data_IF_584760647065
#
_entry.id   IF_584760647065
#
_cell.length_a   1.000
_cell.length_b   1.000
_cell.length_c   1.000
_cell.angle_alpha   90.00
_cell.angle_beta   90.00
_cell.angle_gamma   90.00
#
_symmetry.space_group_name_H-M   'P 1'
#
loop_
_entity.id
_entity.type
_entity.pdbx_description
1 polymer ?
#
# COMPACT_ATOMS: atom_id res chain seq x y z
N UNK A 1 39.74 1.25 -16.71
CA UNK A 1 39.29 2.09 -17.36
C UNK A 1 37.92 2.12 -18.11
N UNK A 2 37.57 0.85 -18.73
CA UNK A 2 36.40 0.51 -18.98
C UNK A 2 35.36 0.38 -18.37
N UNK A 3 35.12 -0.19 -16.56
CA UNK A 3 34.82 -0.01 -15.93
C UNK A 3 34.33 1.67 -14.86
N UNK A 4 35.58 2.15 -15.04
CA UNK A 4 35.24 3.39 -14.51
C UNK A 4 34.19 4.45 -15.39
N UNK A 5 34.65 4.43 -17.07
CA UNK A 5 33.66 5.05 -17.93
C UNK A 5 32.33 5.07 -17.66
N UNK A 6 32.08 3.68 -17.77
CA UNK A 6 30.46 3.06 -17.48
C UNK A 6 29.94 3.86 -16.49
N UNK A 7 30.79 3.73 -15.32
CA UNK A 7 30.14 4.43 -13.66
C UNK A 7 29.76 5.91 -14.06
N UNK A 8 30.84 6.62 -14.51
CA UNK A 8 30.74 8.16 -15.25
C UNK A 8 29.52 8.45 -16.38
N UNK A 9 28.80 7.37 -17.05
CA UNK A 9 28.12 7.52 -18.09
C UNK A 9 26.69 7.48 -17.61
N UNK A 10 26.54 6.61 -16.72
CA UNK A 10 25.98 6.21 -15.02
C UNK A 10 24.94 6.94 -14.63
N UNK A 11 26.31 7.86 -14.08
CA UNK A 11 25.89 8.80 -13.43
C UNK A 11 25.17 10.43 -13.95
N UNK A 12 26.28 10.44 -15.31
CA UNK A 12 25.38 11.46 -16.52
C UNK A 12 24.00 11.54 -16.55
N UNK A 13 23.57 9.72 -16.60
CA UNK A 13 22.19 9.44 -17.61
C UNK A 13 21.12 9.70 -15.86
N UNK A 14 22.01 9.53 -14.89
CA UNK A 14 20.95 9.49 -13.95
C UNK A 14 20.81 11.02 -13.24
N UNK A 15 21.60 11.91 -13.78
CA UNK A 15 21.29 12.79 -13.83
C UNK A 15 20.31 13.78 -14.89
N UNK A 16 20.24 13.13 -15.77
CA UNK A 16 19.40 13.30 -16.80
C UNK A 16 18.25 13.12 -16.85
N UNK A 17 18.26 11.59 -15.68
CA UNK A 17 16.62 10.91 -15.41
C UNK A 17 15.70 12.22 -15.18
N UNK A 18 14.65 12.06 -15.70
CA UNK A 18 13.22 13.16 -15.77
C UNK A 18 12.58 13.53 -13.98
N UNK A 19 12.88 12.46 -13.67
CA UNK A 19 12.64 12.15 -12.52
C UNK A 19 13.63 12.78 -11.42
N UNK A 20 14.56 12.63 -11.72
CA UNK A 20 16.05 13.49 -10.81
C UNK A 20 15.65 15.06 -11.18
N UNK A 21 15.77 15.32 -12.36
CA UNK A 21 15.20 17.04 -13.26
C UNK A 21 13.82 17.42 -12.23
N UNK A 22 12.95 16.60 -12.52
CA UNK A 22 11.59 17.40 -12.25
C UNK A 22 11.78 17.44 -10.62
N UNK A 23 12.05 16.54 -9.89
CA UNK A 23 12.62 16.99 -8.56
C UNK A 23 13.33 17.96 -7.82
N UNK A 24 14.35 17.80 -8.42
CA UNK A 24 15.63 19.10 -8.26
C UNK A 24 14.94 20.15 -8.86
N UNK A 25 14.14 20.63 -10.17
CA UNK A 25 13.79 21.85 -10.46
C UNK A 25 12.80 22.57 -9.22
N UNK A 26 11.86 20.93 -9.18
CA UNK A 26 10.90 21.72 -8.28
C UNK A 26 11.19 21.98 -6.54
N UNK A 27 12.34 22.33 -6.77
CA UNK A 27 13.07 22.57 -4.88
C UNK A 27 11.97 23.28 -4.15
N UNK A 28 11.47 24.98 -4.99
CA UNK A 28 11.00 25.77 -4.66
C UNK A 28 9.18 25.16 -3.96
N UNK A 29 8.64 24.34 -4.86
CA UNK A 29 7.04 24.58 -4.69
C UNK A 29 7.07 22.76 -3.58
N UNK A 30 7.99 21.84 -3.35
CA UNK A 30 8.61 21.05 -2.50
C UNK A 30 8.61 21.56 -1.16
N UNK A 31 9.55 22.53 -0.96
CA UNK A 31 9.27 23.36 0.56
C UNK A 31 8.57 24.33 0.45
N UNK A 32 8.02 25.04 -0.75
CA UNK A 32 6.68 25.70 0.09
C UNK A 32 5.71 25.12 0.18
N UNK A 33 5.46 23.51 0.01
CA UNK A 33 4.44 22.90 0.41
C UNK A 33 4.80 22.42 1.84
N UNK A 34 6.29 22.34 2.63
CA UNK A 34 6.07 22.10 3.87
C UNK A 34 5.98 20.63 4.31
N UNK A 35 6.20 19.97 3.24
CA UNK A 35 5.69 18.45 3.26
C UNK A 35 7.36 17.99 3.65
N UNK A 36 8.32 18.59 2.92
CA UNK A 36 10.10 18.49 3.31
C UNK A 36 10.51 19.47 3.81
N UNK A 37 11.31 19.36 4.74
CA UNK A 37 12.52 20.61 5.56
C UNK A 37 13.73 20.37 3.88
N UNK A 38 14.46 21.21 4.22
CA UNK A 38 15.42 21.39 3.16
C UNK A 38 16.31 20.32 2.97
N UNK A 39 16.80 20.27 4.33
CA UNK A 39 17.51 19.15 4.54
C UNK A 39 16.64 17.28 4.20
N UNK A 40 15.57 17.21 4.36
CA UNK A 40 14.90 16.31 3.72
C UNK A 40 14.76 16.10 2.18
N UNK A 41 14.63 17.53 1.32
CA UNK A 41 14.77 17.47 0.28
C UNK A 41 16.28 16.82 -0.44
N UNK A 42 17.11 17.57 0.16
CA UNK A 42 18.82 17.68 -0.07
C UNK A 42 18.77 16.04 0.02
N UNK A 43 18.33 15.23 1.12
CA UNK A 43 18.17 13.39 1.11
C UNK A 43 18.29 12.80 0.19
N UNK A 44 16.85 13.96 0.19
CA UNK A 44 15.34 12.70 -1.00
C UNK A 44 16.51 12.80 -2.41
N UNK A 45 16.57 13.51 -2.71
CA UNK A 45 17.77 14.02 -4.07
C UNK A 45 18.98 13.37 -4.23
N UNK A 46 19.82 13.32 -3.30
CA UNK A 46 20.64 12.26 -3.09
C UNK A 46 20.07 10.54 -3.42
N UNK A 47 19.20 10.67 -2.54
CA UNK A 47 18.63 9.26 -3.03
C UNK A 47 18.50 8.69 -4.05
N UNK A 48 17.48 9.49 -4.96
CA UNK A 48 17.08 9.56 -5.93
C UNK A 48 18.64 9.81 -7.26
N UNK A 49 19.37 10.28 -7.06
CA UNK A 49 20.67 10.58 -7.95
C UNK A 49 21.23 8.98 -7.68
N UNK A 50 21.23 8.54 -6.52
CA UNK A 50 22.16 6.79 -6.25
C UNK A 50 20.99 6.19 -6.98
N UNK A 51 19.42 6.13 -6.69
CA UNK A 51 18.96 4.82 -6.22
C UNK A 51 18.74 4.95 -8.88
N UNK A 52 18.38 6.13 -9.29
CA UNK A 52 18.84 6.17 -10.66
C UNK A 52 20.13 5.79 -11.00
N UNK A 53 21.02 5.97 -10.36
CA UNK A 53 22.40 5.36 -10.73
C UNK A 53 22.79 3.83 -10.49
N UNK A 54 22.47 3.64 -10.04
CA UNK A 54 22.20 1.84 -9.45
C UNK A 54 21.59 1.39 -10.55
N UNK A 55 20.03 1.80 -11.20
CA UNK A 55 19.20 1.25 -11.96
C UNK A 55 19.76 1.62 -13.30
N UNK A 56 20.73 2.31 -13.37
CA UNK A 56 21.52 2.42 -15.36
C UNK A 56 22.57 1.85 -15.14
N UNK A 57 23.27 1.16 -13.87
CA UNK A 57 24.36 -0.06 -13.95
C UNK A 57 23.63 -1.35 -14.24
N UNK A 58 22.72 -1.60 -13.66
CA UNK A 58 21.86 -2.75 -13.65
C UNK A 58 21.67 -2.92 -15.41
N UNK A 59 20.93 -1.91 -16.03
CA UNK A 59 20.52 -2.05 -17.54
C UNK A 59 21.80 -2.02 -18.42
N UNK A 60 22.90 -1.56 -18.28
CA UNK A 60 23.72 -1.64 -18.95
C UNK A 60 24.71 -3.00 -18.51
N UNK A 61 24.69 -3.66 -17.23
CA UNK A 61 24.92 -5.12 -17.35
C UNK A 61 23.94 -5.88 -18.25
N UNK A 62 22.39 -6.13 -17.96
CA UNK A 62 21.70 -6.68 -18.79
C UNK A 62 22.11 -6.22 -20.38
N UNK A 63 22.44 -5.33 -21.18
CA UNK A 63 22.94 -5.00 -22.27
C UNK A 63 23.81 -5.54 -22.59
N UNK A 64 24.72 -5.41 -21.71
CA UNK A 64 26.57 -6.22 -22.05
C UNK A 64 26.33 -7.53 -21.95
N UNK A 65 25.64 -8.16 -20.98
CA UNK A 65 25.54 -9.81 -21.10
C UNK A 65 24.66 -10.79 -21.86
N UNK A 66 23.63 -9.46 -22.41
CA UNK A 66 22.68 -9.84 -23.62
C UNK A 66 21.41 -10.77 -22.57
N UNK A 67 21.83 -11.93 -22.16
CA UNK A 67 20.94 -12.43 -20.63
C UNK A 67 21.58 -12.66 -19.62
N UNK A 68 20.78 -12.22 -18.59
CA UNK A 68 21.57 -12.05 -17.02
C UNK A 68 20.47 -12.51 -16.26
N UNK A 69 21.38 -13.74 -15.10
CA UNK A 69 20.63 -13.59 -13.72
C UNK A 69 20.72 -12.24 -12.72
N UNK A 70 19.86 -12.58 -11.57
CA UNK A 70 20.30 -11.48 -10.34
C UNK A 70 21.39 -12.04 -9.83
N UNK A 71 21.88 -13.59 -9.54
CA UNK A 71 23.36 -12.90 -9.46
C UNK A 71 24.04 -12.59 -9.95
N UNK A 72 24.45 -12.86 -11.32
CA UNK A 72 24.99 -12.18 -12.59
C UNK A 72 25.15 -10.70 -12.11
N UNK A 73 24.02 -9.80 -11.92
CA UNK A 73 24.22 -8.68 -12.18
C UNK A 73 24.80 -8.30 -11.05
N UNK A 74 24.76 -9.15 -9.60
CA UNK A 74 24.51 -8.50 -8.23
C UNK A 74 26.11 -8.59 -8.60
N UNK A 75 26.62 -9.65 -8.45
CA UNK A 75 28.46 -9.51 -8.45
C UNK A 75 28.77 -8.68 -9.85
N UNK A 76 28.13 -8.44 -10.94
CA UNK A 76 29.23 -7.83 -11.82
C UNK A 76 28.74 -6.22 -11.02
N UNK A 77 27.86 -5.85 -10.59
CA UNK A 77 27.51 -4.67 -9.82
C UNK A 77 28.67 -4.35 -9.11
N UNK A 78 28.36 -4.96 -7.84
CA UNK A 78 29.02 -4.97 -6.82
C UNK A 78 27.47 -4.46 -5.54
N UNK A 79 26.12 -4.59 -6.04
CA UNK A 79 25.14 -4.51 -5.34
C UNK A 79 24.20 -6.08 -4.72
N UNK A 80 23.68 -5.73 -3.49
CA UNK A 80 23.34 -6.81 -3.14
C UNK A 80 21.97 -7.59 -4.22
N UNK A 81 21.61 -8.90 -4.07
CA UNK A 81 20.91 -9.34 -4.80
C UNK A 81 19.41 -8.46 -4.40
N UNK A 82 18.87 -8.22 -3.32
CA UNK A 82 17.34 -7.18 -3.06
C UNK A 82 17.64 -5.54 -3.71
N UNK A 83 18.94 -4.69 -4.02
CA UNK A 83 18.90 -4.00 -4.92
C UNK A 83 18.99 -4.19 -6.39
N UNK A 84 19.36 -5.26 -6.76
CA UNK A 84 19.50 -5.79 -7.66
C UNK A 84 17.65 -6.15 -8.47
N UNK A 85 16.88 -7.07 -7.67
CA UNK A 85 15.59 -6.96 -8.02
C UNK A 85 15.12 -5.92 -7.65
N UNK A 86 15.18 -4.88 -7.08
CA UNK A 86 14.19 -3.79 -6.60
C UNK A 86 14.66 -3.00 -8.09
N UNK A 87 15.66 -2.79 -8.75
CA UNK A 87 16.14 -2.03 -10.01
C UNK A 87 15.42 -2.95 -10.92
N UNK A 88 15.38 -4.04 -10.95
CA UNK A 88 14.95 -4.88 -12.06
C UNK A 88 13.46 -4.79 -12.31
N UNK A 89 12.91 -5.22 -11.41
CA UNK A 89 11.42 -4.94 -11.20
C UNK A 89 10.78 -3.22 -11.50
N UNK A 90 11.82 -2.47 -11.39
CA UNK A 90 11.28 -1.06 -12.06
C UNK A 90 11.76 -0.87 -13.73
N UNK A 91 12.66 -1.62 -13.90
CA UNK A 91 13.19 -2.05 -15.31
C UNK A 91 11.76 -2.71 -16.50
N UNK A 92 11.60 -3.52 -15.78
CA UNK A 92 10.34 -4.43 -15.85
C UNK A 92 9.04 -3.70 -16.07
N UNK A 93 8.98 -2.77 -15.38
CA UNK A 93 7.56 -1.50 -15.63
C UNK A 93 7.88 -0.83 -16.09
N UNK A 94 9.17 -0.43 -16.44
CA UNK A 94 9.69 0.38 -17.61
C UNK A 94 9.29 0.11 -18.88
N UNK A 95 9.19 -1.13 -19.29
CA UNK A 95 9.56 -2.15 -20.65
C UNK A 95 11.09 -2.32 -20.62
N UNK A 96 11.76 -1.65 -20.11
CA UNK A 96 13.04 -1.77 -20.39
C UNK A 96 14.18 -2.74 -20.59
N UNK A 97 13.15 -3.74 -19.62
CA UNK A 97 13.97 -5.37 -19.66
C UNK A 97 12.79 -5.97 -19.54
N UNK A 98 12.84 -7.29 -20.11
CA UNK A 98 11.93 -8.45 -20.51
C UNK A 98 12.41 -9.38 -19.40
N UNK A 99 11.57 -10.41 -18.32
CA UNK A 99 12.28 -11.34 -17.65
C UNK A 99 11.07 -12.81 -18.58
N UNK A 100 12.74 -13.78 -18.71
CA UNK A 100 12.00 -15.04 -18.63
C UNK A 100 12.13 -15.53 -17.80
N UNK A 101 11.34 -17.05 -17.62
CA UNK A 101 10.98 -18.30 -16.44
C UNK A 101 10.42 -16.90 -14.98
N UNK A 102 10.54 -17.98 -13.69
CA UNK A 102 9.59 -17.42 -12.48
C UNK A 102 11.04 -17.27 -11.00
N UNK A 103 10.72 -17.11 -10.48
CA UNK A 103 11.52 -16.95 -9.15
C UNK A 103 13.10 -17.21 -9.21
N UNK A 104 13.93 -18.35 -8.32
CA UNK A 104 15.22 -18.12 -8.80
C UNK A 104 15.80 -18.49 -9.96
N UNK A 105 14.86 -19.04 -11.32
CA UNK A 105 15.53 -18.87 -12.60
C UNK A 105 15.26 -17.68 -13.40
N UNK A 106 14.58 -16.79 -12.88
CA UNK A 106 14.60 -15.86 -13.80
C UNK A 106 16.10 -15.54 -14.32
N UNK A 107 15.77 -14.98 -15.89
CA UNK A 107 16.62 -14.48 -16.87
C UNK A 107 16.56 -13.29 -17.41
N UNK A 108 17.00 -12.41 -17.33
CA UNK A 108 16.59 -10.50 -18.11
C UNK A 108 17.77 -10.23 -19.19
N UNK A 109 16.78 -9.96 -20.22
CA UNK A 109 17.17 -9.17 -21.35
C UNK A 109 16.21 -7.55 -21.58
N UNK A 110 17.74 -7.61 -22.39
CA UNK A 110 17.17 -5.91 -22.37
C UNK A 110 16.06 -5.77 -23.53
N UNK A 111 15.23 -4.79 -23.89
CA UNK A 111 13.79 -4.73 -24.54
C UNK A 111 13.69 -3.51 -25.40
N UNK A 112 13.75 -2.96 -26.58
CA UNK A 112 14.05 -1.94 -27.33
C UNK A 112 12.30 -1.72 -27.67
N UNK A 113 11.27 -1.75 -26.67
CA UNK A 113 10.14 -1.41 -26.00
C UNK A 113 10.17 0.47 -26.10
N UNK A 114 8.82 0.77 -26.40
CA UNK A 114 8.16 1.90 -25.68
C UNK A 114 8.57 2.01 -24.59
N UNK A 115 9.56 2.52 -23.88
CA UNK A 115 9.59 2.86 -22.66
C UNK A 115 8.35 3.51 -21.85
N UNK A 116 7.42 2.86 -21.65
CA UNK A 116 6.56 3.50 -20.34
C UNK A 116 7.25 4.32 -19.77
N UNK A 117 7.16 5.95 -19.31
CA UNK A 117 8.10 6.38 -18.23
C UNK A 117 7.31 5.90 -17.15
N UNK A 118 7.82 5.29 -15.91
CA UNK A 118 6.93 5.08 -14.73
C UNK A 118 6.60 6.31 -13.74
N UNK A 119 6.91 7.51 -14.56
CA UNK A 119 6.73 8.93 -14.01
C UNK A 119 5.44 9.35 -14.75
N UNK A 120 4.91 8.71 -15.61
CA UNK A 120 3.11 9.12 -16.15
C UNK A 120 2.09 8.83 -14.27
N UNK A 121 1.66 10.52 -13.94
CA UNK A 121 0.87 10.64 -13.32
C UNK A 121 -0.20 9.75 -12.79
N UNK A 122 -0.73 9.10 -11.98
CA UNK A 122 -1.41 7.83 -11.28
C UNK A 122 -3.24 8.18 -11.92
N UNK A 123 -3.43 9.25 -13.05
CA UNK A 123 -4.61 9.49 -13.30
C UNK A 123 -5.07 8.29 -14.48
N UNK A 124 -3.95 7.86 -15.03
CA UNK A 124 -4.45 6.57 -15.85
C UNK A 124 -4.80 5.31 -15.35
N UNK A 125 -4.27 4.86 -13.93
CA UNK A 125 -4.79 4.28 -12.98
C UNK A 125 -6.19 4.47 -12.67
N UNK A 126 -6.79 5.95 -12.59
CA UNK A 126 -7.88 5.95 -11.74
C UNK A 126 -8.60 6.13 -12.99
N UNK A 127 -8.39 6.48 -14.38
CA UNK A 127 -9.27 6.87 -15.49
C UNK A 127 -9.47 5.04 -15.85
N UNK A 128 -8.69 4.15 -15.27
CA UNK A 128 -8.74 2.79 -16.06
C UNK A 128 -10.49 1.78 -14.84
N UNK A 129 -10.43 2.70 -13.63
CA UNK A 129 -11.07 2.10 -12.36
C UNK A 129 -10.14 1.50 -11.70
N UNK A 130 -8.86 0.92 -12.05
CA UNK A 130 -8.17 -0.29 -11.18
C UNK A 130 -7.57 0.81 -9.74
N UNK A 131 -8.01 1.98 -9.52
CA UNK A 131 -7.56 2.87 -8.14
C UNK A 131 -8.28 2.04 -6.88
N UNK A 132 -7.43 1.67 -5.90
CA UNK A 132 -8.15 1.12 -4.94
C UNK A 132 -8.30 2.33 -3.67
N UNK A 133 -8.36 3.02 -3.67
CA UNK A 133 -8.39 4.59 -3.08
C UNK A 133 -7.78 4.05 -1.88
N UNK A 134 -6.16 3.60 -1.52
CA UNK A 134 -5.32 3.26 -0.37
C UNK A 134 -4.89 4.86 -0.16
N UNK A 135 -4.84 5.80 -0.48
CA UNK A 135 -4.46 7.39 -0.17
C UNK A 135 -2.80 7.36 -0.23
N UNK A 136 -1.84 6.53 -0.61
CA UNK A 136 -0.76 6.34 -0.82
C UNK A 136 0.14 7.66 -1.62
N UNK A 137 -0.88 7.90 -2.65
CA UNK A 137 -0.26 9.06 -4.15
C UNK A 137 -0.66 10.45 -3.04
N UNK A 138 -1.31 10.54 -1.62
CA UNK A 138 -1.89 11.73 -1.16
C UNK A 138 -0.38 12.11 -0.21
N UNK A 139 -0.02 11.25 0.32
CA UNK A 139 0.73 10.79 1.61
C UNK A 139 2.65 11.19 0.82
N UNK A 140 2.76 10.38 -0.33
CA UNK A 140 3.29 10.81 -1.37
C UNK A 140 4.26 11.85 -2.14
N UNK A 141 3.01 12.46 -2.31
CA UNK A 141 3.00 14.25 -3.44
C UNK A 141 4.34 15.24 -2.39
N UNK A 142 5.37 15.59 -2.91
CA UNK A 142 5.93 16.60 -2.01
C UNK A 142 5.60 17.95 -2.10
N UNK A 143 4.43 17.70 -3.42
CA UNK A 143 3.82 19.29 -3.35
C UNK A 143 2.91 19.55 -2.99
N UNK A 144 1.85 18.70 -2.51
CA UNK A 144 0.86 18.29 -2.14
C UNK A 144 -0.30 18.30 -3.22
N UNK A 145 0.03 18.38 -4.31
CA UNK A 145 -0.90 18.76 -5.96
C UNK A 145 -1.79 17.19 -5.46
N UNK A 146 -2.28 16.21 -4.72
CA UNK A 146 -3.15 15.15 -4.81
C UNK A 146 -4.20 15.60 -3.65
N UNK A 147 -5.13 15.52 -3.80
CA UNK A 147 -6.21 15.35 -2.72
C UNK A 147 -6.92 14.39 -2.84
N UNK A 148 -7.53 13.33 -1.58
CA UNK A 148 -8.51 12.69 -2.23
C UNK A 148 -10.12 13.12 -1.29
N UNK A 149 -11.31 12.92 -2.86
CA UNK A 149 -12.42 13.13 -2.81
C UNK A 149 -13.02 12.34 -3.96
N UNK A 150 -14.27 12.45 -3.53
CA UNK A 150 -15.19 11.23 -4.24
C UNK A 150 -15.08 9.83 -4.08
N UNK A 151 -14.41 9.60 -3.35
CA UNK A 151 -13.44 7.93 -3.37
C UNK A 151 -12.39 7.76 -4.22
N UNK A 152 -11.49 8.84 -4.87
CA UNK A 152 -10.47 8.90 -5.87
C UNK A 152 -9.78 9.90 -5.39
N UNK A 153 -8.35 9.80 -5.70
CA UNK A 153 -7.66 10.85 -5.78
C UNK A 153 -7.88 11.86 -7.01
N UNK A 154 -7.81 12.94 -6.70
CA UNK A 154 -7.55 14.28 -7.47
C UNK A 154 -6.18 14.82 -8.04
N UNK A 155 -5.63 15.30 -9.08
CA UNK A 155 -4.92 16.29 -8.71
C UNK A 155 -4.85 17.08 -9.74
N UNK A 156 -4.19 17.77 -8.71
CA UNK A 156 -4.11 19.51 -9.39
C UNK A 156 -3.07 19.54 -10.24
N UNK A 157 -3.12 20.08 -11.34
CA UNK A 157 -2.35 19.65 -12.59
C UNK A 157 -1.62 20.78 -12.59
N UNK A 158 -1.74 22.67 -11.96
CA UNK A 158 -0.95 23.57 -11.57
C UNK A 158 -0.08 23.44 -10.98
N UNK A 159 -0.07 22.67 -9.81
CA UNK A 159 0.91 22.04 -8.39
C UNK A 159 1.33 21.05 -8.88
N UNK A 160 1.34 19.86 -9.37
CA UNK A 160 1.74 19.05 -9.97
C UNK A 160 3.28 19.23 -11.28
N UNK A 161 4.40 19.20 -9.69
CA UNK A 161 5.46 19.13 -10.65
C UNK A 161 6.49 17.94 -11.40
N UNK A 162 5.08 17.10 -11.70
CA UNK A 162 5.42 15.59 -12.79
C UNK A 162 6.71 14.77 -11.73
N UNK A 163 6.97 14.71 -11.00
CA UNK A 163 7.96 13.90 -10.17
C UNK A 163 7.88 12.42 -10.17
N UNK A 164 6.57 11.69 -10.53
CA UNK A 164 6.58 10.43 -10.43
C UNK A 164 6.45 10.15 -9.64
N UNK A 165 6.38 9.96 -8.28
CA UNK A 165 6.75 9.60 -7.14
C UNK A 165 5.24 8.75 -6.35
N UNK A 166 4.18 9.41 -6.60
CA UNK A 166 3.21 8.94 -6.42
C UNK A 166 2.73 7.64 -7.53
N UNK A 167 2.97 7.43 -8.85
CA UNK A 167 3.13 6.33 -9.61
C UNK A 167 3.76 4.77 -9.51
N UNK A 168 5.06 5.45 -8.56
CA UNK A 168 6.06 4.25 -7.95
C UNK A 168 5.70 3.74 -6.60
N UNK A 169 4.90 4.62 -5.65
CA UNK A 169 4.34 3.82 -4.46
C UNK A 169 3.08 3.48 -4.78
N UNK A 170 2.24 3.20 -5.41
CA UNK A 170 0.91 3.04 -6.08
C UNK A 170 0.99 1.42 -6.46
N UNK A 171 0.15 0.73 -5.33
CA UNK A 171 0.28 -0.74 -5.73
C UNK A 171 -0.33 -1.73 -6.67
N UNK A 172 -0.78 -0.29 -7.75
CA UNK A 172 -1.98 -1.07 -9.08
C UNK A 172 -0.73 -0.54 -10.32
N UNK A 173 0.09 0.03 -10.34
CA UNK A 173 1.10 0.11 -11.15
C UNK A 173 2.41 -1.16 -11.48
N UNK A 174 2.96 -1.52 -10.77
CA UNK A 174 3.47 -2.26 -10.80
C UNK A 174 3.25 -2.94 -9.22
N UNK A 175 3.65 -4.45 -8.40
CA UNK A 175 3.75 -4.74 -7.62
C UNK A 175 4.76 -5.75 -7.35
N UNK A 176 6.44 -5.54 -6.97
CA UNK A 176 7.03 -6.43 -6.71
C UNK A 176 7.15 -7.95 -5.37
N UNK A 177 5.91 -8.28 -5.88
CA UNK A 177 5.17 -9.44 -4.69
C UNK A 177 6.60 -10.31 -4.28
N UNK A 178 7.42 -10.88 -5.21
CA UNK A 178 8.36 -11.94 -4.98
C UNK A 178 9.61 -10.99 -4.21
N UNK A 179 10.02 -9.57 -4.23
CA UNK A 179 11.08 -8.52 -3.70
C UNK A 179 10.29 -8.75 -2.01
N UNK A 180 9.08 -8.11 -1.98
CA UNK A 180 8.08 -8.02 -0.91
C UNK A 180 8.06 -9.46 0.08
N UNK A 181 7.69 -10.40 -0.56
CA UNK A 181 8.57 -11.72 0.22
C UNK A 181 9.73 -11.90 0.71
N UNK A 182 10.95 -11.76 -0.37
CA UNK A 182 12.13 -11.67 0.32
C UNK A 182 12.19 -10.86 1.47
N UNK A 183 11.68 -9.77 1.32
CA UNK A 183 12.01 -8.31 2.61
C UNK A 183 11.48 -8.87 3.46
N UNK A 184 10.12 -9.36 3.10
CA UNK A 184 9.29 -9.27 4.92
C UNK A 184 9.28 -11.01 5.29
N UNK A 185 9.52 -12.00 4.65
CA UNK A 185 9.57 -13.66 4.88
C UNK A 185 10.77 -14.15 4.85
N UNK A 186 11.88 -13.68 4.21
CA UNK A 186 12.98 -14.41 3.87
C UNK A 186 12.68 -15.01 2.39
N UNK A 187 12.06 -15.12 1.71
CA UNK A 187 12.03 -16.09 0.97
C UNK A 187 10.84 -15.40 -0.63
N UNK A 188 11.10 -15.61 -1.50
CA UNK A 188 10.22 -14.43 -2.65
C UNK A 188 8.54 -15.42 -2.68
N UNK A 189 7.74 -14.29 -2.42
CA UNK A 189 6.34 -15.25 -2.64
C UNK A 189 6.00 -14.46 -4.32
N UNK A 190 5.01 -15.40 -4.63
CA UNK A 190 4.44 -15.58 -6.07
C UNK A 190 2.68 -15.41 -5.85
N UNK A 191 2.12 -14.10 -5.39
CA UNK A 191 0.65 -14.40 -5.53
C UNK A 191 -0.37 -14.93 -6.00
N UNK A 192 0.08 -15.08 -7.41
CA UNK A 192 -0.67 -16.27 -8.57
C UNK A 192 -0.86 -17.79 -8.37
N UNK A 193 0.74 -18.04 -8.00
CA UNK A 193 0.71 -19.27 -7.76
C UNK A 193 0.99 -20.17 -6.24
N UNK A 194 0.76 -19.02 -5.09
CA UNK A 194 0.72 -19.53 -3.87
C UNK A 194 0.02 -18.53 -3.34
N UNK A 195 -1.26 -17.94 -3.10
CA UNK A 195 -1.85 -16.95 -2.98
C UNK A 195 -1.76 -17.11 -0.88
N UNK A 196 -1.54 -18.04 0.12
CA UNK A 196 -0.97 -18.25 1.00
C UNK A 196 0.38 -18.39 1.03
N UNK A 197 1.50 -17.83 1.36
CA UNK A 197 2.65 -18.00 1.67
C UNK A 197 3.37 -18.61 2.93
N UNK A 198 4.51 -18.56 3.28
CA UNK A 198 4.90 -18.88 4.49
C UNK A 198 4.35 -17.85 5.71
N UNK A 199 3.73 -18.67 6.72
CA UNK A 199 3.74 -17.75 8.20
C UNK A 199 4.43 -18.36 9.04
N UNK A 200 5.00 -17.92 9.86
CA UNK A 200 5.24 -18.84 10.76
C UNK A 200 4.62 -19.72 11.42
N UNK A 201 3.12 -19.11 12.16
CA UNK A 201 2.23 -19.68 13.03
C UNK A 201 0.98 -18.90 12.82
N UNK A 202 -0.04 -20.01 13.12
CA UNK A 202 -1.63 -19.56 12.88
C UNK A 202 -2.35 -19.86 13.85
N UNK A 203 -3.39 -19.15 14.26
CA UNK A 203 -4.08 -19.28 15.60
C UNK A 203 -5.48 -18.68 15.14
N UNK A 204 -5.80 -19.29 16.18
CA UNK A 204 -7.77 -18.53 16.48
C UNK A 204 -7.58 -17.81 17.42
N UNK A 205 -8.25 -16.47 17.48
CA UNK A 205 -7.62 -15.83 18.71
C UNK A 205 -8.95 -15.02 19.41
N UNK A 206 -9.66 -15.08 20.67
CA UNK A 206 -10.52 -13.94 20.84
C UNK A 206 -9.56 -12.80 21.99
N UNK A 207 -10.10 -11.24 22.01
CA UNK A 207 -9.53 -10.79 23.25
C UNK A 207 -10.39 -11.24 24.31
N UNK A 208 -9.38 -11.23 25.20
CA UNK A 208 -9.54 -11.05 26.74
C UNK A 208 -10.44 -10.05 27.19
N UNK A 209 -10.85 -8.90 26.81
CA UNK A 209 -10.92 -7.78 26.93
C UNK A 209 -13.12 -7.41 26.50
N UNK A 210 -13.28 -7.77 27.86
CA UNK A 210 -14.93 -7.68 27.41
C UNK A 210 -15.34 -6.50 26.59
N UNK A 211 -14.72 -4.80 27.05
CA UNK A 211 -14.85 -3.91 26.52
C UNK A 211 -14.63 -3.99 25.06
N UNK A 212 -13.47 -4.79 23.86
CA UNK A 212 -13.50 -4.75 23.06
C UNK A 212 -14.05 -5.67 22.24
N UNK A 213 -14.85 -6.98 22.85
CA UNK A 213 -15.70 -8.60 22.57
C UNK A 213 -16.82 -7.39 22.32
N UNK A 214 -17.36 -6.61 22.90
CA UNK A 214 -18.82 -5.43 22.83
C UNK A 214 -18.74 -5.10 21.48
N UNK A 215 -17.81 -4.23 20.76
CA UNK A 215 -17.83 -4.04 19.73
C UNK A 215 -16.68 -4.61 18.41
N UNK A 216 -16.22 -5.64 18.77
CA UNK A 216 -15.49 -5.91 17.12
C UNK A 216 -16.22 -6.66 16.27
N UNK A 217 -15.57 -6.30 15.40
CA UNK A 217 -16.19 -7.26 13.83
C UNK A 217 -16.29 -8.73 14.19
N UNK A 218 -15.17 -9.55 14.72
CA UNK A 218 -14.92 -11.22 14.93
C UNK A 218 -14.24 -10.98 16.45
N UNK A 219 -13.31 -11.81 16.29
CA UNK A 219 -12.65 -12.22 17.65
C UNK A 219 -12.16 -10.57 18.38
N UNK A 220 -12.02 -9.83 18.04
CA UNK A 220 -11.26 -8.32 17.91
C UNK A 220 -9.46 -7.92 18.42
N UNK A 221 -9.06 -9.35 17.67
CA UNK A 221 -7.95 -8.90 17.92
C UNK A 221 -6.92 -8.30 17.12
N UNK A 222 -7.22 -7.46 16.27
CA UNK A 222 -6.75 -6.18 16.15
C UNK A 222 -6.77 -5.16 17.04
N UNK A 223 -7.97 -4.57 17.64
CA UNK A 223 -8.15 -3.60 18.60
C UNK A 223 -7.35 -4.32 19.70
N UNK A 224 -7.40 -5.56 20.24
CA UNK A 224 -6.51 -6.36 21.07
C UNK A 224 -5.06 -5.95 21.40
N UNK A 225 -4.45 -6.19 20.15
CA UNK A 225 -3.09 -6.07 19.65
C UNK A 225 -2.64 -4.65 19.73
N UNK A 226 -3.57 -3.63 19.22
CA UNK A 226 -3.24 -2.32 19.14
C UNK A 226 -3.27 -1.78 20.77
N UNK A 227 -4.26 -2.08 21.64
CA UNK A 227 -4.28 -1.97 22.86
C UNK A 227 -3.06 -2.45 23.55
N UNK A 228 -2.78 -3.77 23.47
CA UNK A 228 -1.40 -3.72 23.84
C UNK A 228 -0.16 -3.22 23.67
N UNK A 229 0.54 -2.78 22.19
CA UNK A 229 0.96 -2.13 21.84
C UNK A 229 1.25 -0.35 22.74
N UNK A 230 -0.24 0.33 22.51
CA UNK A 230 -0.14 1.33 23.61
C UNK A 230 -0.12 1.25 25.18
N UNK A 231 -0.50 0.32 25.81
CA UNK A 231 -0.11 -0.31 27.23
C UNK A 231 1.10 -0.44 27.45
N UNK A 232 1.99 -1.21 26.91
CA UNK A 232 3.25 -1.43 26.68
C UNK A 232 4.18 0.13 26.02
N UNK A 233 3.57 0.78 25.82
CA UNK A 233 4.61 2.37 24.71
C UNK A 233 4.93 1.55 24.03
N UNK A 234 4.98 0.83 23.08
CA UNK A 234 5.50 0.46 22.24
C UNK A 234 5.74 1.36 20.83
N UNK A 235 3.93 1.89 20.77
CA UNK A 235 3.56 2.69 19.57
C UNK A 235 3.30 3.88 20.41
N UNK A 236 3.35 5.00 19.46
CA UNK A 236 2.76 6.51 20.18
C UNK A 236 1.25 7.05 19.02
N UNK A 237 1.54 5.80 18.41
CA UNK A 237 -0.18 6.06 17.28
C UNK A 237 -0.36 5.24 16.32
N UNK A 238 -1.34 4.78 16.36
CA UNK A 238 -1.93 3.86 15.31
C UNK A 238 -3.05 4.51 14.22
N UNK A 239 -2.80 4.30 13.00
CA UNK A 239 -3.86 4.64 11.79
C UNK A 239 -5.13 3.37 11.82
N UNK A 240 -6.04 4.34 11.97
CA UNK A 240 -6.91 3.75 12.14
C UNK A 240 -8.44 4.33 11.38
N UNK A 241 -9.48 3.31 11.30
CA UNK A 241 -10.85 3.62 10.35
C UNK A 241 -12.16 3.96 11.31
N UNK A 242 -13.13 5.07 11.49
CA UNK A 242 -13.99 5.07 12.33
C UNK A 242 -15.15 5.50 11.63
N UNK A 243 -16.53 5.93 11.90
CA UNK A 243 -17.62 5.84 10.96
C UNK A 243 -17.68 7.28 11.21
N UNK A 244 -17.71 8.90 10.77
CA UNK A 244 -17.92 9.89 10.70
C UNK A 244 -19.48 9.92 11.18
N UNK A 245 -20.09 9.29 10.42
CA UNK A 245 -21.79 9.34 10.80
C UNK A 245 -22.28 7.63 10.79
N UNK A 246 -23.87 7.99 10.72
CA UNK A 246 -24.67 6.85 10.73
C UNK A 246 -24.61 6.30 9.79
N UNK A 247 -24.55 6.81 8.31
CA UNK A 247 -24.19 6.95 6.78
C UNK A 247 -23.20 6.09 6.73
N UNK A 248 -22.22 5.70 7.71
CA UNK A 248 -21.41 4.39 7.20
C UNK A 248 -20.24 5.28 6.76
N UNK A 249 -20.10 6.24 6.41
CA UNK A 249 -19.04 7.16 5.67
C UNK A 249 -17.96 6.83 6.57
N UNK A 250 -16.84 6.67 5.74
CA UNK A 250 -15.54 6.03 6.94
C UNK A 250 -14.17 7.26 6.83
N UNK A 251 -13.92 7.55 7.91
CA UNK A 251 -12.79 8.62 8.56
C UNK A 251 -11.90 8.27 8.68
N UNK A 252 -11.20 8.16 7.90
CA UNK A 252 -9.36 7.92 8.71
C UNK A 252 -9.11 8.91 9.72
N UNK A 253 -8.72 7.97 10.89
CA UNK A 253 -8.23 9.10 12.20
C UNK A 253 -6.98 8.70 12.77
N UNK A 254 -5.98 8.99 13.97
CA UNK A 254 -4.77 8.93 14.39
C UNK A 254 -5.19 8.17 15.91
N UNK A 255 -5.23 7.27 16.00
CA UNK A 255 -5.42 6.73 17.23
C UNK A 255 -4.58 7.53 18.33
N UNK A 256 -4.75 7.64 19.56
CA UNK A 256 -3.56 7.86 20.23
C UNK A 256 -3.64 7.45 22.01
N UNK A 257 -5.22 6.82 22.03
CA UNK A 257 -6.07 6.17 22.99
C UNK A 257 -6.96 5.06 22.92
N UNK A 258 -7.26 4.32 24.19
CA UNK A 258 -7.93 3.24 24.25
C UNK A 258 -9.30 3.66 23.89
N UNK A 259 -9.79 4.41 24.02
CA UNK A 259 -11.10 5.13 23.89
C UNK A 259 -11.46 5.13 22.21
N UNK A 260 -10.51 5.88 21.76
CA UNK A 260 -10.52 6.27 20.28
C UNK A 260 -10.38 4.76 19.38
N UNK A 261 -9.16 4.16 19.95
CA UNK A 261 -9.10 2.69 19.44
C UNK A 261 -10.88 2.32 19.38
N UNK A 262 -11.52 2.01 20.55
CA UNK A 262 -12.83 1.37 20.70
C UNK A 262 -13.76 2.14 19.58
N UNK A 263 -13.52 3.55 19.31
CA UNK A 263 -14.65 3.81 17.73
C UNK A 263 -13.69 3.04 16.88
N UNK A 264 -12.84 2.67 16.70
CA UNK A 264 -12.52 2.13 15.48
C UNK A 264 -12.47 0.62 15.02
N UNK A 265 -13.13 0.24 15.72
CA UNK A 265 -13.57 -1.03 15.59
C UNK A 265 -14.86 -1.73 14.80
N UNK A 266 -15.03 -2.50 14.57
CA UNK A 266 -16.01 -2.89 13.38
C UNK A 266 -15.61 -2.93 11.50
N UNK A 267 -16.02 -3.70 10.92
CA UNK A 267 -15.35 -3.80 9.71
C UNK A 267 -16.79 -2.30 8.95
N UNK A 268 -15.98 -1.77 8.19
CA UNK A 268 -16.62 -0.99 7.50
C UNK A 268 -16.05 -1.00 5.88
N UNK A 269 -17.32 -1.75 5.68
CA UNK A 269 -17.24 -2.06 4.05
C UNK A 269 -17.59 -1.04 2.72
N UNK A 270 -16.42 -0.48 2.52
CA UNK A 270 -16.08 1.11 2.12
C UNK A 270 -14.76 1.75 2.14
N UNK A 271 -14.93 2.31 1.45
CA UNK A 271 -13.31 2.85 1.06
C UNK A 271 -12.84 3.66 1.98
N UNK A 272 -11.54 3.39 2.48
CA UNK A 272 -10.90 4.54 3.79
C UNK A 272 -9.20 5.03 2.92
N UNK A 273 -9.00 5.94 2.70
CA UNK A 273 -7.66 6.33 1.93
C UNK A 273 -6.38 6.83 3.34
N UNK A 274 -6.58 5.21 4.10
CA UNK A 274 -5.82 5.33 5.31
C UNK A 274 -4.24 5.89 5.47
N UNK A 275 -3.70 5.29 3.99
CA UNK A 275 -2.21 5.93 4.23
C UNK A 275 -2.05 7.04 3.75
N UNK A 276 -2.85 8.26 3.31
CA UNK A 276 -2.77 9.63 3.48
C UNK A 276 -2.65 10.04 4.73
N UNK A 277 -3.23 9.41 5.51
CA UNK A 277 -2.64 9.91 7.24
C UNK A 277 -1.25 9.89 7.60
N UNK A 278 -0.47 9.48 6.42
CA UNK A 278 1.06 9.50 7.20
C UNK A 278 1.43 10.91 7.06
N UNK A 279 0.72 12.11 6.54
CA UNK A 279 1.29 13.12 6.23
C UNK A 279 0.82 13.78 7.10
N UNK A 280 -0.30 13.58 8.44
CA UNK A 280 -0.45 13.76 9.31
C UNK A 280 0.02 13.62 10.82
N UNK A 281 0.69 12.16 10.31
CA UNK A 281 1.54 11.74 11.72
C UNK A 281 2.77 12.33 11.89
N UNK A 282 3.51 12.63 10.73
CA UNK A 282 4.82 13.21 10.74
C UNK A 282 4.49 14.90 10.85
N UNK A 283 3.06 15.40 10.36
CA UNK A 283 3.09 16.69 10.78
C UNK A 283 3.22 16.71 12.70
N UNK A 284 2.42 15.99 12.91
CA UNK A 284 1.99 15.81 14.73
C UNK A 284 3.22 15.46 15.39
N UNK A 285 4.53 14.88 15.20
CA UNK A 285 5.82 14.80 15.16
C UNK A 285 5.79 13.47 15.83
N UNK A 286 4.41 12.29 15.29
CA UNK A 286 4.52 11.09 15.93
C UNK A 286 5.73 10.23 15.12
N UNK A 287 6.02 9.06 15.96
CA UNK A 287 7.16 8.67 15.38
C UNK A 287 7.07 6.54 15.35
N UNK A 288 6.41 6.63 16.22
CA UNK A 288 6.21 4.87 16.64
C UNK A 288 4.53 4.39 16.42
N UNK A 289 4.78 3.97 14.51
CA UNK A 289 3.15 4.40 14.39
C UNK A 289 2.84 2.51 14.04
N UNK A 290 1.75 2.18 14.30
CA UNK A 290 0.84 0.95 14.23
C UNK A 290 -0.25 1.67 12.84
N UNK A 291 0.16 0.83 11.13
CA UNK A 291 -0.59 1.22 10.76
C UNK A 291 -1.29 -0.91 10.34
N UNK A 292 -2.85 -0.21 10.45
CA UNK A 292 -4.16 -1.25 10.08
C UNK A 292 -4.61 -1.45 8.40
N UNK A 293 -4.59 -2.08 7.88
CA UNK A 293 -4.89 -1.97 6.31
C UNK A 293 -5.01 -3.50 5.56
N UNK A 294 -5.87 -2.96 4.85
CA UNK A 294 -6.27 -4.52 4.14
C UNK A 294 -5.23 -4.37 2.88
N UNK A 295 -4.90 -5.55 2.05
CA UNK A 295 -4.00 -5.83 1.03
C UNK A 295 -3.17 -4.68 0.32
N UNK A 296 -4.00 -4.01 -0.27
CA UNK A 296 -3.42 -2.66 -1.23
C UNK A 296 -2.98 -1.65 -0.02
N UNK A 297 -3.45 -1.47 0.92
CA UNK A 297 -3.04 -0.71 1.65
C UNK A 297 -1.34 -0.68 2.44
N UNK A 298 -1.27 -2.44 2.47
CA UNK A 298 -0.50 -2.49 2.92
C UNK A 298 0.92 -2.91 2.19
N UNK A 299 0.52 -2.92 0.60
CA UNK A 299 1.16 -3.14 -0.35
C UNK A 299 1.83 -1.45 -0.61
N UNK A 300 0.83 -0.68 -0.47
CA UNK A 300 1.09 0.70 -0.57
C UNK A 300 2.02 0.82 0.38
N UNK A 301 2.23 0.96 1.10
CA UNK A 301 3.04 1.13 2.31
C UNK A 301 4.79 0.08 2.30
N UNK A 302 4.43 -0.84 1.93
CA UNK A 302 5.97 -1.93 1.50
C UNK A 302 6.48 -1.21 0.36
N UNK A 303 5.96 -1.09 -0.43
CA UNK A 303 6.37 0.03 -1.70
C UNK A 303 6.83 1.05 -1.46
N UNK A 304 6.22 2.00 -1.12
CA UNK A 304 7.20 3.03 -0.29
C UNK A 304 8.49 2.71 0.45
N UNK A 305 8.28 1.96 1.30
CA UNK A 305 9.84 1.30 2.24
C UNK A 305 10.53 0.94 1.45
N UNK A 306 10.57 0.09 0.15
CA UNK A 306 11.42 -0.52 -1.15
C UNK A 306 11.94 0.99 -1.67
N UNK A 307 10.79 1.77 -2.74
CA UNK A 307 11.30 2.62 -3.76
C UNK A 307 11.53 4.20 -3.41
N UNK A 308 10.70 4.88 -2.65
CA UNK A 308 10.60 5.79 -2.00
C UNK A 308 10.70 6.54 -0.18
N UNK A 309 11.78 6.35 -0.03
CA UNK A 309 11.95 6.16 1.51
C UNK A 309 11.83 7.54 2.31
N UNK A 310 11.74 8.89 1.97
CA UNK A 310 11.96 9.79 3.01
C UNK A 310 10.36 9.79 4.05
N UNK A 311 9.39 10.20 3.25
CA UNK A 311 8.39 10.04 4.11
C UNK A 311 8.43 8.88 5.10
N UNK A 312 8.13 7.61 4.38
CA UNK A 312 8.26 6.85 5.63
C UNK A 312 9.76 6.72 6.68
N UNK A 313 10.87 7.21 6.27
CA UNK A 313 12.34 7.23 6.92
C UNK A 313 11.91 8.31 7.64
N UNK A 314 10.90 9.51 7.82
CA UNK A 314 10.73 10.47 8.77
C UNK A 314 9.98 9.96 10.06
N UNK A 315 9.17 8.91 9.63
CA UNK A 315 8.51 7.72 11.01
C UNK A 315 9.78 7.27 11.44
N UNK A 316 9.98 7.29 12.66
CA UNK A 316 10.61 6.24 13.45
C UNK A 316 10.31 5.07 13.73
N UNK A 317 10.97 3.94 14.89
CA UNK A 317 10.69 2.54 14.74
C UNK A 317 10.43 2.96 15.93
N UNK A 318 9.32 1.59 15.98
CA UNK A 318 9.03 0.91 15.41
C UNK A 318 7.72 1.43 14.03
N UNK A 319 7.46 0.71 12.86
CA UNK A 319 6.29 0.64 12.10
C UNK A 319 6.04 -0.26 12.42
N UNK A 320 4.47 -0.68 12.50
CA UNK A 320 3.92 -1.88 12.34
C UNK A 320 2.89 -2.14 12.00
N UNK A 321 2.94 -3.24 10.91
CA UNK A 321 1.77 -2.98 9.96
C UNK A 321 0.97 -4.66 10.35
N UNK A 322 -0.30 -4.20 10.84
CA UNK A 322 -1.58 -4.84 10.81
C UNK A 322 -2.35 -5.11 9.40
N UNK A 323 -2.33 -6.79 9.09
CA UNK A 323 -3.10 -6.57 8.04
C UNK A 323 -4.55 -7.07 8.18
N UNK A 324 -5.63 -7.04 7.59
CA UNK A 324 -6.76 -7.48 7.39
C UNK A 324 -7.07 -8.30 6.47
N UNK A 325 -8.19 -8.88 6.52
CA UNK A 325 -7.99 -10.09 5.59
C UNK A 325 -8.99 -9.37 4.51
N UNK A 326 -9.27 -9.24 3.11
CA UNK A 326 -9.70 -8.49 2.34
C UNK A 326 -10.19 -9.16 1.11
N UNK A 327 -11.31 -9.60 0.84
CA UNK A 327 -11.91 -10.17 -0.20
C UNK A 327 -11.98 -9.36 -1.27
N UNK A 328 -13.25 -8.31 -1.01
CA UNK A 328 -13.48 -7.08 -1.72
C UNK A 328 -13.84 -5.81 -1.02
N UNK A 329 -14.28 -5.09 -1.50
CA UNK A 329 -14.54 -3.56 -1.15
C UNK A 329 -15.52 -2.40 -1.75
N UNK A 330 -16.48 -2.22 -1.20
CA UNK A 330 -17.43 -1.24 -2.27
C UNK A 330 -17.57 0.47 -1.93
N UNK A 331 -17.78 1.26 -2.91
CA UNK A 331 -18.33 2.20 -2.85
C UNK A 331 -18.99 2.21 -1.56
N UNK A 332 -19.28 4.13 -0.80
CA UNK A 332 -20.34 3.96 -0.14
C UNK A 332 -21.40 4.20 -1.18
N UNK A 333 -21.25 4.74 -2.28
CA UNK A 333 -22.90 4.22 -3.21
C UNK A 333 -23.57 2.96 -3.21
N UNK A 334 -21.91 2.36 -3.32
CA UNK A 334 -22.79 0.81 -3.57
C UNK A 334 -23.07 -0.21 -2.69
N UNK A 335 -22.77 0.45 -1.50
CA UNK A 335 -23.10 -0.31 0.15
C UNK A 335 -24.59 0.49 0.41
N UNK A 336 -24.92 1.70 -0.27
CA UNK A 336 -26.14 1.81 0.02
C UNK A 336 -27.04 1.40 -0.77
N UNK A 337 -26.65 1.26 -1.77
CA UNK A 337 -27.37 0.39 -3.42
C UNK A 337 -27.76 -1.00 -2.27
N UNK A 338 -26.97 -1.29 -2.04
CA UNK A 338 -27.09 -3.11 -1.27
C UNK A 338 -27.67 -3.31 -0.08
N UNK A 339 -28.22 -1.84 0.72
CA UNK A 339 -28.88 -1.92 1.82
C UNK A 339 -30.06 -1.33 1.61
N UNK A 340 -30.55 -0.79 0.79
CA UNK A 340 -31.83 0.09 0.70
C UNK A 340 -32.32 -1.04 -0.80
N UNK A 341 -31.89 -1.59 -1.72
CA UNK A 341 -32.17 -1.99 -2.85
C UNK A 341 -32.31 -4.06 -2.77
N UNK A 342 -31.10 -4.45 -2.02
CA UNK A 342 -31.07 -6.15 -1.89
C UNK A 342 -31.44 -6.48 -0.73
N UNK A 343 -31.83 -5.31 0.53
CA UNK A 343 -32.09 -5.78 1.77
C UNK A 343 -32.98 -5.03 2.35
N UNK A 344 -33.29 -3.81 1.96
CA UNK A 344 -34.78 -3.51 2.36
C UNK A 344 -34.64 -2.52 3.75
N UNK A 345 -33.62 -2.20 3.79
CA UNK A 345 -33.31 -1.43 4.90
C UNK A 345 -32.42 0.06 5.08
N UNK A 346 -32.47 1.08 5.55
CA UNK A 346 -32.01 1.91 5.42
C UNK A 346 -30.42 1.74 5.91
N UNK A 347 -29.33 2.50 5.04
CA UNK A 347 -28.15 2.39 5.79
C UNK A 347 -27.99 2.99 6.62
N UNK A 348 -28.49 3.54 7.18
CA UNK A 348 -28.78 4.49 8.62
C UNK A 348 -28.90 3.77 9.86
N UNK A 349 -29.89 2.44 9.46
CA UNK A 349 -30.40 1.78 10.58
C UNK A 349 -29.71 0.82 10.73
N UNK A 350 -28.53 0.29 10.10
CA UNK A 350 -27.74 -0.45 10.15
C UNK A 350 -26.57 -0.16 11.08
N UNK A 351 -26.44 -1.46 11.91
CA UNK A 351 -25.24 -1.12 13.40
C UNK A 351 -24.25 -2.12 12.70
N UNK A 352 -24.32 -2.91 12.19
CA UNK A 352 -23.28 -4.20 11.69
C UNK A 352 -23.41 -4.57 10.88
N UNK A 353 -21.86 -4.43 9.90
CA UNK A 353 -22.64 -5.40 8.57
C UNK A 353 -21.37 -6.99 9.02
N UNK A 354 -21.80 -7.92 8.18
CA UNK A 354 -20.75 -9.00 8.03
C UNK A 354 -20.85 -9.60 6.84
N UNK A 355 -19.78 -10.66 6.59
CA UNK A 355 -20.00 -11.04 5.64
C UNK A 355 -19.07 -12.97 5.83
N UNK A 356 -20.25 -13.98 5.58
CA UNK A 356 -20.21 -14.90 6.17
C UNK A 356 -20.77 -15.94 5.55
N UNK A 357 -20.36 -16.84 5.15
CA UNK A 357 -21.00 -18.81 4.86
C UNK A 357 -21.84 -17.92 3.06
N UNK A 358 -20.95 -16.92 2.30
CA UNK A 358 -21.37 -16.75 1.09
C UNK A 358 -22.51 -15.67 1.05
N UNK A 359 -22.65 -14.73 2.24
CA UNK A 359 -23.84 -13.86 1.80
C UNK A 359 -23.07 -12.33 2.58
N UNK A 360 -23.45 -11.38 2.03
CA UNK A 360 -23.81 -9.94 2.85
C UNK A 360 -24.89 -10.17 3.37
N UNK A 361 -24.50 -9.37 5.35
CA UNK A 361 -25.59 -9.31 6.45
C UNK A 361 -25.54 -8.14 6.59
N UNK A 362 -26.73 -7.45 7.07
CA UNK A 362 -26.68 -6.41 7.65
C UNK A 362 -27.69 -6.72 9.23
N UNK A 363 -27.39 -6.01 10.12
CA UNK A 363 -27.81 -6.30 11.40
C UNK A 363 -28.35 -4.84 11.51
N UNK A 364 -29.63 -4.44 12.10
CA UNK A 364 -30.65 -3.18 12.38
C UNK A 364 -30.65 -2.73 13.89
N UNK A 365 -30.81 -1.40 14.12
CA UNK A 365 -30.97 -1.15 15.59
C UNK A 365 -32.36 -1.68 16.25
N UNK A 366 -33.02 -2.26 15.08
CA UNK A 366 -34.46 -2.94 15.75
C UNK A 366 -34.09 -4.45 15.88
N UNK A 367 -33.08 -4.88 15.86
CA UNK A 367 -32.19 -6.15 15.93
C UNK A 367 -33.24 -7.37 15.25
N UNK A 368 -33.33 -6.60 13.51
CA UNK A 368 -33.36 -7.59 12.71
C UNK A 368 -31.94 -7.95 11.62
N UNK A 369 -31.81 -9.21 11.84
CA UNK A 369 -30.96 -9.54 10.66
C UNK A 369 -31.59 -9.53 8.97
N UNK A 370 -30.89 -9.19 8.43
CA UNK A 370 -31.07 -9.21 6.91
C UNK A 370 -30.03 -9.78 6.29
N UNK A 371 -29.93 -10.80 5.37
CA UNK A 371 -28.84 -10.81 3.93
C UNK A 371 -29.37 -11.54 2.87
N UNK A 372 -28.32 -11.29 1.55
CA UNK A 372 -27.94 -11.09 0.76
C UNK A 372 -26.87 -11.96 0.38
N UNK A 373 -27.15 -13.06 -1.00
CA UNK A 373 -25.97 -13.70 -1.42
C UNK A 373 -24.98 -12.78 -2.29
N UNK A 374 -23.75 -13.25 -1.98
CA UNK A 374 -22.79 -12.45 -2.16
C UNK A 374 -22.57 -12.31 -3.72
N UNK A 375 -23.16 -13.60 -4.63
CA UNK A 375 -23.25 -13.56 -5.56
C UNK A 375 -23.82 -12.56 -6.49
N UNK A 376 -24.91 -12.15 -5.71
CA UNK A 376 -26.38 -11.31 -6.52
C UNK A 376 -25.88 -9.83 -6.38
N UNK A 377 -24.50 -9.70 -5.41
CA UNK A 377 -24.40 -7.97 -5.10
C UNK A 377 -22.89 -8.08 -6.07
N UNK A 378 -22.26 -9.15 -5.82
CA UNK A 378 -20.72 -9.32 -6.12
C UNK A 378 -20.63 -7.75 -7.70
N UNK A 379 -21.18 -7.57 -8.56
CA UNK A 379 -21.45 -6.60 -9.39
C UNK A 379 -20.96 -5.03 -8.92
N UNK A 380 -21.11 -5.22 -7.73
CA UNK A 380 -20.92 -3.69 -7.06
C UNK A 380 -20.27 -3.43 -6.39
N UNK A 381 -19.01 -5.11 -6.19
CA UNK A 381 -17.85 -4.43 -5.96
C UNK A 381 -16.98 -3.31 -6.62
N UNK A 382 -16.00 -3.30 -6.13
CA UNK A 382 -15.11 -2.02 -6.98
C UNK A 382 -14.66 -3.10 -8.49
N UNK A 383 -14.53 -2.45 -9.23
CA UNK A 383 -13.87 -3.00 -10.29
C UNK A 383 -12.21 -3.47 -10.09
N UNK A 384 -11.46 -2.52 -9.26
CA UNK A 384 -10.15 -2.83 -9.14
C UNK A 384 -9.77 -4.09 -7.65
N UNK A 385 -11.12 -4.25 -7.03
CA UNK A 385 -10.56 -5.61 -6.46
C UNK A 385 -10.77 -7.09 -7.36
N UNK A 386 -11.41 -7.05 -8.06
CA UNK A 386 -11.38 -8.19 -9.09
C UNK A 386 -9.57 -8.60 -9.64
N UNK A 387 -8.63 -7.81 -9.27
CA UNK A 387 -7.65 -7.78 -9.98
C UNK A 387 -6.91 -7.60 -8.92
N UNK A 388 -7.12 -7.85 -7.80
CA UNK A 388 -6.46 -8.16 -6.26
C UNK A 388 -6.25 -9.40 -6.19
N UNK A 389 -4.51 -9.71 -5.99
CA UNK A 389 -4.66 -11.68 -5.41
C UNK A 389 -4.15 -11.71 -4.39
N UNK A 390 -4.20 -10.98 -3.34
CA UNK A 390 -3.85 -10.75 -2.08
C UNK A 390 -4.88 -10.88 -1.20
N UNK A 391 -5.43 -11.83 -0.52
CA UNK A 391 -6.85 -11.94 0.15
C UNK A 391 -6.37 -12.23 1.81
N UNK A 392 -5.05 -12.36 1.82
CA UNK A 392 -4.41 -12.91 3.34
C UNK A 392 -3.51 -11.95 3.97
N UNK A 393 -3.55 -10.81 3.22
CA UNK A 393 -2.55 -9.76 4.04
C UNK A 393 -0.97 -10.08 4.05
N UNK A 394 -0.73 -10.95 2.55
CA UNK A 394 0.62 -11.39 2.90
C UNK A 394 2.36 -10.77 3.10
N UNK A 395 1.69 -9.11 3.14
CA UNK A 395 3.05 -8.53 3.34
C UNK A 395 3.07 -7.72 4.78
N UNK A 396 1.93 -7.82 5.55
CA UNK A 396 2.04 -7.56 6.49
C UNK A 396 3.18 -7.72 7.57
N UNK A 397 3.10 -7.66 8.94
CA UNK A 397 3.66 -8.29 10.00
C UNK A 397 2.97 -9.36 10.74
N UNK A 398 1.84 -9.00 11.10
CA UNK A 398 0.91 -9.73 11.20
C UNK A 398 -0.62 -9.47 10.72
N UNK A 399 -0.95 -10.64 9.99
CA UNK A 399 -2.89 -10.74 9.67
C UNK A 399 -3.43 -11.33 10.42
N UNK A 400 -4.47 -10.81 9.85
CA UNK A 400 -5.69 -11.08 11.05
C UNK A 400 -7.26 -11.04 9.89
N UNK A 401 -7.92 -12.33 10.38
CA UNK A 401 -9.43 -12.31 9.33
C UNK A 401 -10.09 -13.25 10.02
N UNK A 402 -11.78 -13.17 9.74
CA UNK A 402 -12.73 -14.30 10.21
C UNK A 402 -12.37 -15.12 9.44
N UNK A 403 -11.65 -15.42 8.31
CA UNK A 403 -11.84 -16.95 7.59
C UNK A 403 -11.22 -17.72 8.58
N UNK A 404 -11.41 -19.12 8.74
CA UNK A 404 -11.02 -20.40 9.39
C UNK A 404 -11.27 -20.20 10.54
N UNK A 405 -11.91 -19.29 11.39
CA UNK A 405 -12.24 -19.60 12.10
C UNK A 405 -13.63 -19.50 13.15
N UNK A 406 -14.12 -19.96 14.39
CA UNK A 406 -15.57 -19.62 14.37
C UNK A 406 -16.11 -18.21 14.78
N UNK A 407 -17.29 -18.59 14.53
CA UNK A 407 -17.93 -17.29 14.71
C UNK A 407 -17.01 -16.33 16.24
N UNK A 408 -17.30 -15.33 16.28
CA UNK A 408 -16.81 -14.70 17.33
C UNK A 408 -15.44 -14.43 17.40
N UNK A 409 -14.04 -15.33 17.02
CA UNK A 409 -12.97 -15.74 17.07
C UNK A 409 -12.20 -15.13 16.29
#
# INVERSE_FOLDING_TARGET
MEGFRKKVDAIVEAADSFRVRAFFYGEEEVINAGKLTKEEFDRYLEYLLDDEFKRRIVLKIICEEGEATIGQIADKAGFSRIEVLKHVNLLEYEGNVKRRGSNGNAVFTASEGKTRSAYEKIKFIVDAGLCTGCGSCVSACPVSAIRFADEKPMIDEETCIGCGICNVHCPRTFLPASLLGEIVKGEPVDLEVEPLSYFRKAYTAQSAKEKIRMVCQDGGVVTALLAYLFDQNIIDCAIGVRRASEDWRPEVTLVTNIDELLETAGTKYTIAPSISALNTVKEKGLRRVAIVGVPCQIHAVRKAEIYSSELLRSLGEPVILIGIFCMENFSHKALREITENHLGVSLEDVIKFNIDKGKFFAYTKEGEEKAVPIKEIAKLARHACHYCPDLTNEFADISVGSIGSAAGW
#
